data_IF_144911106331
#
_entry.id   IF_144911106331
#
_cell.length_a   1.000
_cell.length_b   1.000
_cell.length_c   1.000
_cell.angle_alpha   90.00
_cell.angle_beta   90.00
_cell.angle_gamma   90.00
#
_symmetry.space_group_name_H-M   'P 1'
#
loop_
_entity.id
_entity.type
_entity.pdbx_description
1 polymer ?
#
# COMPACT_ATOMS: atom_id res chain seq x y z
N UNK A 1 1.99 -9.97 24.92
CA UNK A 1 3.73 -9.38 24.48
C UNK A 1 4.06 -8.25 24.80
N UNK A 2 5.18 -8.33 25.94
CA UNK A 2 5.96 -7.07 26.25
C UNK A 2 6.13 -5.81 25.37
N UNK A 3 5.20 -4.65 26.18
CA UNK A 3 5.46 -3.50 25.08
C UNK A 3 6.90 -3.02 25.67
N UNK A 4 7.78 -2.64 25.12
CA UNK A 4 8.68 -1.88 25.11
C UNK A 4 8.90 -0.07 25.03
N UNK A 5 7.90 0.35 24.92
CA UNK A 5 7.97 1.83 25.15
C UNK A 5 8.15 2.44 26.14
N UNK A 6 8.49 3.45 26.41
CA UNK A 6 8.83 4.26 27.36
C UNK A 6 7.51 4.72 28.17
N UNK A 7 6.59 4.73 27.28
CA UNK A 7 5.10 5.50 27.92
C UNK A 7 4.37 3.71 27.30
N UNK A 8 3.94 3.36 28.26
CA UNK A 8 3.77 1.69 28.16
C UNK A 8 1.96 2.06 27.60
N UNK A 9 1.32 3.10 27.63
CA UNK A 9 0.19 3.66 26.72
C UNK A 9 0.13 3.76 25.44
N UNK A 10 1.63 3.88 24.77
CA UNK A 10 1.41 3.50 23.73
C UNK A 10 2.25 2.69 22.82
N UNK A 11 2.31 2.73 21.77
CA UNK A 11 3.12 1.30 20.77
C UNK A 11 4.51 2.02 20.39
N UNK A 12 5.05 1.08 20.55
CA UNK A 12 6.86 1.09 20.70
C UNK A 12 7.30 1.85 19.51
N UNK A 13 7.12 1.69 18.13
CA UNK A 13 7.57 2.35 16.96
C UNK A 13 6.67 3.19 16.33
N UNK A 14 5.32 3.05 16.55
CA UNK A 14 4.55 4.13 15.85
C UNK A 14 4.40 5.08 17.41
N UNK A 15 4.59 4.91 18.26
CA UNK A 15 4.16 5.86 19.33
C UNK A 15 2.64 6.31 19.18
N UNK A 16 1.66 5.91 18.67
CA UNK A 16 0.34 6.15 18.97
C UNK A 16 -0.56 4.91 20.18
N UNK A 17 -1.39 5.52 20.87
CA UNK A 17 -2.30 5.07 21.88
C UNK A 17 -3.42 4.69 21.26
N UNK A 18 -4.35 3.60 22.30
CA UNK A 18 -5.84 3.21 21.58
C UNK A 18 -6.94 4.33 21.74
N UNK A 19 -7.24 4.89 20.86
CA UNK A 19 -8.56 5.42 21.04
C UNK A 19 -8.00 7.06 20.22
N UNK A 20 -6.38 7.17 19.90
CA UNK A 20 -6.02 8.50 19.15
C UNK A 20 -5.82 7.95 17.28
N UNK A 21 -6.28 6.93 16.96
CA UNK A 21 -6.55 6.71 15.62
C UNK A 21 -8.07 5.98 14.88
N UNK A 22 -7.95 6.11 13.73
CA UNK A 22 -9.99 5.28 13.26
C UNK A 22 -9.22 4.17 12.99
N UNK A 23 -10.73 3.28 12.94
CA UNK A 23 -10.42 2.06 12.22
C UNK A 23 -9.69 1.83 10.91
N UNK A 24 -10.07 2.65 10.32
CA UNK A 24 -9.38 3.15 8.89
C UNK A 24 -8.73 4.40 8.96
N UNK A 25 -7.23 3.22 8.41
CA UNK A 25 -5.93 3.91 8.31
C UNK A 25 -5.40 3.89 6.19
N UNK A 26 -5.00 5.06 5.73
CA UNK A 26 -4.55 5.06 4.56
C UNK A 26 -3.13 5.01 4.91
N UNK A 27 -1.91 4.12 4.10
CA UNK A 27 -0.84 3.80 4.44
C UNK A 27 0.01 4.66 3.59
N UNK A 28 0.50 6.00 3.09
CA UNK A 28 1.64 5.20 2.14
C UNK A 28 3.02 5.27 2.74
N UNK A 29 4.08 4.98 1.83
CA UNK A 29 5.15 4.90 2.25
C UNK A 29 6.58 5.82 2.63
N UNK A 30 6.14 6.86 1.94
CA UNK A 30 6.81 8.46 2.39
C UNK A 30 6.19 9.36 3.23
N UNK A 31 6.67 8.85 4.52
CA UNK A 31 6.11 10.27 5.86
C UNK A 31 5.49 11.66 5.01
N UNK A 32 6.39 12.29 3.98
CA UNK A 32 5.91 13.66 3.48
C UNK A 32 4.02 13.55 2.63
N UNK A 33 3.91 12.53 2.39
CA UNK A 33 2.41 12.33 1.88
C UNK A 33 1.24 12.07 2.89
N UNK A 34 1.46 11.93 3.90
CA UNK A 34 0.83 12.20 5.50
C UNK A 34 0.38 13.17 5.36
N UNK A 35 0.76 14.53 5.43
CA UNK A 35 0.63 15.66 5.30
C UNK A 35 -0.34 16.46 4.13
N UNK A 36 0.00 15.65 2.75
CA UNK A 36 -1.32 15.74 1.85
C UNK A 36 -2.22 14.84 2.40
N UNK A 37 -2.46 13.84 2.61
CA UNK A 37 -3.55 12.86 2.31
C UNK A 37 -4.09 13.27 3.87
N UNK A 38 -3.81 13.73 4.91
CA UNK A 38 -4.64 14.26 5.92
C UNK A 38 -5.35 15.89 5.32
N UNK A 39 -5.30 16.21 4.30
CA UNK A 39 -6.25 17.92 3.84
C UNK A 39 -7.04 17.44 3.24
N UNK A 40 -6.89 16.22 3.33
CA UNK A 40 -8.91 15.43 2.69
C UNK A 40 -9.68 15.43 4.35
N UNK A 41 -9.24 15.22 5.09
CA UNK A 41 -9.92 14.82 6.48
C UNK A 41 -10.39 15.64 7.04
N UNK A 42 -11.38 15.69 7.69
CA UNK A 42 -11.78 17.05 8.88
C UNK A 42 -10.98 17.17 9.77
N UNK A 43 -10.76 18.26 10.31
CA UNK A 43 -10.29 18.58 11.05
C UNK A 43 -8.84 17.84 11.67
N UNK A 44 -8.02 17.67 10.42
CA UNK A 44 -6.67 16.83 10.93
C UNK A 44 -6.12 17.39 11.84
N UNK A 45 -5.15 15.82 12.67
CA UNK A 45 -4.03 16.92 14.10
C UNK A 45 -3.38 15.65 13.87
N UNK A 46 -2.19 15.88 13.81
CA UNK A 46 -0.61 15.10 13.92
C UNK A 46 -0.73 14.55 15.46
N UNK A 47 -0.85 13.08 15.37
CA UNK A 47 -0.94 12.13 16.38
C UNK A 47 0.57 11.20 16.99
N UNK A 48 1.59 11.45 15.95
CA UNK A 48 2.50 10.76 16.32
C UNK A 48 3.71 11.07 15.19
N UNK A 49 5.12 11.60 15.26
CA UNK A 49 6.00 11.81 14.37
C UNK A 49 7.09 11.06 15.13
N UNK A 50 7.48 9.85 14.70
CA UNK A 50 8.86 9.22 15.31
C UNK A 50 9.26 7.84 14.18
N UNK A 51 10.83 7.89 13.86
CA UNK A 51 11.15 7.20 13.02
C UNK A 51 10.57 7.60 11.36
N UNK A 52 10.19 6.54 10.70
CA UNK A 52 9.37 6.72 9.68
C UNK A 52 7.96 6.82 9.65
N UNK A 53 7.38 6.54 10.58
CA UNK A 53 5.99 6.59 11.15
C UNK A 53 5.62 8.22 11.50
N UNK A 54 5.00 8.55 10.59
CA UNK A 54 4.15 9.96 10.53
C UNK A 54 2.42 9.36 10.62
N UNK A 55 1.76 10.17 11.41
CA UNK A 55 0.68 9.44 11.98
C UNK A 55 -0.03 10.80 12.18
N UNK A 56 -0.85 10.71 11.19
CA UNK A 56 -2.66 12.07 11.49
C UNK A 56 -3.65 11.34 11.56
N UNK A 57 -4.32 12.20 12.29
CA UNK A 57 -6.38 10.99 12.76
C UNK A 57 -6.68 12.92 12.75
N UNK A 58 -7.62 12.08 11.69
CA UNK A 58 -9.31 13.34 11.13
C UNK A 58 -10.18 12.79 11.14
N UNK A 59 -11.33 13.37 10.18
CA UNK A 59 -12.99 12.26 9.76
C UNK A 59 -12.98 12.61 8.32
N UNK A 60 -13.61 11.70 7.99
CA UNK A 60 -14.30 11.14 7.19
C UNK A 60 -15.78 11.02 7.25
N UNK A 61 -16.50 11.52 6.60
CA UNK A 61 -18.13 11.49 6.76
C UNK A 61 -18.30 11.49 8.42
N UNK A 62 -17.94 11.84 9.01
CA UNK A 62 -17.80 11.66 10.66
C UNK A 62 -17.62 10.57 11.10
N UNK A 63 -16.51 9.72 10.30
CA UNK A 63 -15.62 8.70 10.94
C UNK A 63 -14.72 8.93 11.39
N UNK A 64 -13.67 8.54 12.33
CA UNK A 64 -12.83 9.00 12.75
C UNK A 64 -11.97 7.93 11.65
N UNK A 65 -10.72 8.79 10.94
CA UNK A 65 -10.15 7.59 10.13
C UNK A 65 -8.36 8.57 10.36
N UNK A 66 -7.52 7.44 9.89
CA UNK A 66 -6.42 8.04 10.09
C UNK A 66 -5.00 7.72 8.69
N UNK A 67 -4.21 8.51 8.39
CA UNK A 67 -2.86 7.82 7.73
C UNK A 67 -1.87 7.25 8.43
N UNK A 68 -1.19 7.01 8.53
CA UNK A 68 0.25 6.66 9.11
C UNK A 68 1.05 6.09 7.96
N UNK A 69 2.31 6.66 7.53
CA UNK A 69 3.91 6.48 7.20
C UNK A 69 4.22 4.68 7.59
N UNK A 70 4.55 4.08 6.29
CA UNK A 70 5.47 3.15 6.32
C UNK A 70 6.23 2.70 6.45
N UNK A 71 7.36 3.71 5.38
CA UNK A 71 8.78 3.80 5.21
C UNK A 71 8.15 2.72 4.28
N UNK A 72 9.68 2.06 3.98
CA UNK A 72 10.37 1.43 2.94
C UNK A 72 10.21 -0.28 3.27
N UNK A 73 9.42 -0.71 2.64
CA UNK A 73 9.16 -2.64 2.61
C UNK A 73 8.66 -2.98 3.58
N UNK A 74 8.64 -4.60 3.31
CA UNK A 74 7.48 -5.45 4.48
C UNK A 74 7.65 -5.35 5.70
N UNK A 75 8.70 -5.42 5.95
CA UNK A 75 9.47 -5.10 7.69
C UNK A 75 8.65 -4.23 8.26
N UNK A 76 8.77 -2.87 7.72
CA UNK A 76 8.71 -1.49 8.33
C UNK A 76 6.64 -1.71 8.56
N UNK A 77 6.53 -1.92 7.05
CA UNK A 77 4.83 -1.96 6.85
C UNK A 77 4.55 -2.89 7.84
N UNK A 78 4.73 -4.22 8.26
CA UNK A 78 3.96 -5.05 9.02
C UNK A 78 4.21 -4.53 10.41
N UNK A 79 5.39 -4.00 10.74
CA UNK A 79 5.43 -3.52 12.15
C UNK A 79 4.15 -2.06 12.62
N UNK A 80 4.11 -1.13 11.62
CA UNK A 80 2.97 -0.39 11.61
C UNK A 80 1.57 -0.80 11.51
N UNK A 81 1.03 -1.78 11.02
CA UNK A 81 -0.21 -2.33 10.57
C UNK A 81 -0.45 -3.48 12.04
N UNK A 82 0.75 -4.10 12.53
CA UNK A 82 0.72 -5.16 13.82
C UNK A 82 0.12 -4.08 15.20
N UNK A 83 1.08 -2.45 15.03
CA UNK A 83 0.83 -1.74 16.11
C UNK A 83 0.04 -0.63 15.93
N UNK A 84 -1.10 -0.41 14.88
CA UNK A 84 -2.47 0.21 14.79
C UNK A 84 -3.28 -0.53 15.07
N UNK A 85 -3.30 -2.12 14.46
CA UNK A 85 -4.20 -2.82 14.90
C UNK A 85 -4.21 -3.25 16.09
N UNK A 86 -3.72 -3.06 17.52
CA UNK A 86 -3.35 -3.50 18.77
C UNK A 86 -4.13 -1.80 18.97
N UNK A 87 -4.15 -0.94 18.38
CA UNK A 87 -4.74 0.97 18.35
C UNK A 87 -6.63 0.23 18.33
N UNK A 88 -7.13 -0.70 17.35
CA UNK A 88 -8.17 -0.98 17.10
C UNK A 88 -8.71 -0.66 15.13
N UNK A 89 -7.54 -0.29 14.50
CA UNK A 89 -7.47 -0.73 13.15
C UNK A 89 -7.91 -1.82 12.44
N UNK A 90 -8.89 -1.93 11.66
CA UNK A 90 -8.70 -3.21 11.29
C UNK A 90 -9.12 -3.11 9.55
N UNK A 91 -8.91 -1.57 9.29
CA UNK A 91 -8.86 -1.42 7.45
C UNK A 91 -7.84 -1.06 7.13
N UNK A 92 -7.23 -1.41 6.07
CA UNK A 92 -5.78 -0.28 6.20
C UNK A 92 -5.80 -0.69 4.65
N UNK A 93 -5.59 0.80 3.70
CA UNK A 93 -5.40 0.85 2.77
C UNK A 93 -4.27 1.37 1.70
N UNK A 94 -3.52 0.69 1.31
CA UNK A 94 -2.11 1.42 1.04
C UNK A 94 -2.22 2.60 -0.15
N UNK A 95 -1.21 3.64 -0.05
CA UNK A 95 -1.34 4.57 -1.18
C UNK A 95 0.18 4.12 -1.39
N UNK A 96 0.43 4.33 -2.72
CA UNK A 96 2.04 3.83 -3.01
C UNK A 96 2.70 4.01 -4.33
N UNK A 97 3.65 4.01 -4.89
CA UNK A 97 4.09 4.13 -6.41
C UNK A 97 4.24 2.95 -6.61
N UNK A 98 4.62 2.60 -8.04
CA UNK A 98 5.10 1.48 -8.57
C UNK A 98 5.77 1.79 -10.22
N UNK A 99 6.32 0.65 -10.61
CA UNK A 99 6.53 0.98 -11.95
C UNK A 99 5.97 -0.33 -12.30
N UNK A 100 5.25 0.08 -13.88
CA UNK A 100 4.61 -0.52 -14.52
C UNK A 100 5.30 -1.65 -15.40
N UNK A 101 4.71 -2.75 -15.08
CA UNK A 101 4.73 -4.17 -16.15
C UNK A 101 5.00 -4.63 -17.78
N UNK A 102 3.13 -3.91 -17.78
CA UNK A 102 2.83 -4.21 -18.83
C UNK A 102 2.33 -2.98 -20.27
N UNK A 103 2.72 -3.35 -21.35
CA UNK A 103 3.07 -2.33 -22.48
C UNK A 103 1.90 -0.97 -22.62
N UNK A 104 0.82 -1.04 -22.10
CA UNK A 104 -0.32 -0.65 -21.87
C UNK A 104 -0.60 0.30 -20.71
N UNK A 105 0.42 0.09 -19.68
CA UNK A 105 0.19 0.88 -18.52
C UNK A 105 1.02 2.08 -18.43
N UNK A 106 0.96 3.06 -18.44
CA UNK A 106 1.43 4.43 -18.82
C UNK A 106 1.68 5.08 -17.47
N UNK A 107 3.11 6.20 -17.75
CA UNK A 107 2.97 6.96 -16.28
C UNK A 107 1.84 7.79 -15.92
N UNK A 108 1.51 7.86 -14.73
CA UNK A 108 0.26 8.74 -14.22
C UNK A 108 -1.16 8.03 -14.15
N UNK A 109 -0.94 6.57 -15.06
CA UNK A 109 -1.90 5.41 -14.58
C UNK A 109 -2.26 5.21 -12.72
N UNK A 110 -3.16 4.63 -12.62
CA UNK A 110 -3.47 4.41 -11.57
C UNK A 110 -3.94 2.40 -11.31
N UNK A 111 -2.75 1.90 -10.64
CA UNK A 111 -2.66 0.38 -10.58
C UNK A 111 -3.66 0.18 -9.24
N UNK A 112 -4.54 -1.06 -9.16
CA UNK A 112 -5.15 -1.55 -7.89
C UNK A 112 -4.64 -3.02 -7.86
N UNK A 113 -4.57 -3.75 -6.71
CA UNK A 113 -4.05 -4.44 -6.33
C UNK A 113 -5.27 -5.56 -5.76
N UNK A 114 -5.21 -6.84 -6.67
CA UNK A 114 -5.89 -8.22 -6.02
C UNK A 114 -5.29 -8.90 -5.15
N UNK A 115 -4.21 -9.46 -5.90
CA UNK A 115 -3.30 -9.87 -5.05
C UNK A 115 -1.50 -9.59 -5.20
N UNK A 116 -0.94 -9.98 -4.68
CA UNK A 116 0.57 -9.77 -4.94
C UNK A 116 1.62 -10.67 -4.85
N UNK A 117 2.88 -10.95 -5.99
CA UNK A 117 4.05 -12.11 -5.72
C UNK A 117 4.52 -11.96 -4.18
N UNK A 118 4.59 -12.95 -3.52
CA UNK A 118 5.48 -12.33 -2.63
C UNK A 118 6.67 -13.00 -2.77
N UNK A 119 7.57 -11.74 -3.53
CA UNK A 119 9.16 -11.85 -3.56
C UNK A 119 10.05 -11.42 -2.74
N UNK A 120 9.35 -10.79 -1.60
CA UNK A 120 9.97 -10.70 -0.59
C UNK A 120 10.28 -11.75 0.72
N UNK A 121 11.14 -11.15 2.01
CA UNK A 121 11.14 -11.72 3.05
C UNK A 121 9.69 -12.02 4.02
N UNK A 122 9.58 -10.52 4.08
CA UNK A 122 8.53 -10.68 5.42
C UNK A 122 7.32 -11.42 5.41
N UNK A 123 6.48 -11.59 4.34
CA UNK A 123 5.41 -12.56 4.21
C UNK A 123 5.67 -13.73 4.21
N UNK A 124 7.25 -13.97 3.88
CA UNK A 124 7.06 -15.88 4.58
C UNK A 124 7.52 -15.86 5.84
N UNK A 125 7.84 -14.98 6.64
CA UNK A 125 8.20 -15.00 7.99
C UNK A 125 6.63 -15.15 8.74
N UNK A 126 5.77 -14.54 7.98
CA UNK A 126 4.27 -14.93 8.74
C UNK A 126 3.59 -15.96 8.25
N UNK A 127 3.70 -16.41 6.99
CA UNK A 127 2.72 -17.33 6.68
C UNK A 127 3.37 -18.35 5.31
N UNK A 128 3.33 -19.80 6.06
CA UNK A 128 3.85 -21.04 4.27
C UNK A 128 3.90 -19.74 3.08
N UNK A 129 4.53 -20.18 1.95
CA UNK A 129 4.63 -19.38 0.37
C UNK A 129 3.56 -19.93 -0.05
N UNK A 130 2.64 -20.88 0.45
CA UNK A 130 1.33 -21.51 -0.76
C UNK A 130 0.51 -20.41 -0.17
N UNK A 131 0.83 -19.98 1.12
CA UNK A 131 -0.68 -18.85 1.17
C UNK A 131 -0.78 -17.76 0.77
N UNK A 132 -1.92 -17.45 -0.55
CA UNK A 132 -1.52 -16.25 -1.30
C UNK A 132 -1.62 -15.35 -0.70
N UNK A 133 -0.99 -14.02 -0.82
CA UNK A 133 -1.16 -12.61 -0.95
C UNK A 133 -2.03 -12.22 -1.44
N UNK A 134 -3.47 -12.13 -0.88
CA UNK A 134 -4.44 -11.54 -1.85
C UNK A 134 -5.35 -10.51 -0.79
N UNK A 135 -5.43 -9.49 -1.57
CA UNK A 135 -6.27 -8.18 -1.38
C UNK A 135 -7.50 -8.33 -0.58
N UNK A 136 -8.30 -7.62 -0.01
CA UNK A 136 -9.61 -7.87 0.95
C UNK A 136 -10.30 -7.48 -0.61
N UNK A 137 -11.54 -8.02 -1.02
CA UNK A 137 -12.56 -7.73 -1.95
C UNK A 137 -13.61 -6.61 -1.82
N UNK A 138 -13.77 -6.21 -0.41
CA UNK A 138 -14.49 -5.29 -0.37
C UNK A 138 -13.96 -3.53 -0.65
N UNK A 139 -12.52 -3.83 0.18
CA UNK A 139 -11.31 -2.73 -0.28
C UNK A 139 -11.40 -2.42 -1.55
N UNK A 140 -10.97 -3.75 -2.18
CA UNK A 140 -10.22 -4.27 -3.65
C UNK A 140 -11.68 -2.83 -4.50
N UNK A 141 -12.68 -3.75 -4.46
CA UNK A 141 -14.14 -3.09 -5.02
C UNK A 141 -14.38 -1.71 -4.74
N UNK A 142 -14.04 -1.02 -3.37
CA UNK A 142 -14.17 0.58 -3.03
C UNK A 142 -13.08 1.11 -3.88
N UNK A 143 -12.14 0.91 -4.06
CA UNK A 143 -10.59 1.44 -4.93
C UNK A 143 -11.53 1.47 -6.26
N UNK A 144 -11.78 0.21 -6.85
CA UNK A 144 -12.12 0.24 -7.84
C UNK A 144 -13.25 1.17 -8.65
N UNK A 145 -14.10 1.48 -8.08
CA UNK A 145 -15.10 2.31 -7.86
C UNK A 145 -14.75 3.76 -7.35
N UNK A 146 -13.99 4.20 -6.88
CA UNK A 146 -12.92 5.72 -6.52
C UNK A 146 -12.87 5.75 -7.75
N UNK A 147 -12.03 5.01 -8.63
CA UNK A 147 -10.58 5.27 -9.69
C UNK A 147 -12.43 5.61 -10.87
N UNK A 148 -13.05 4.60 -11.08
CA UNK A 148 -14.11 4.69 -12.24
C UNK A 148 -14.99 5.91 -11.76
N UNK A 149 -15.31 6.86 -10.51
CA UNK A 149 -16.04 7.86 -10.34
C UNK A 149 -15.11 8.83 -10.64
N UNK A 150 -14.00 9.09 -10.32
CA UNK A 150 -12.93 10.13 -11.11
C UNK A 150 -12.66 10.22 -12.42
N UNK A 151 -13.33 9.15 -12.85
CA UNK A 151 -12.68 8.72 -14.24
C UNK A 151 -11.14 8.93 -14.67
N UNK A 152 -10.70 8.22 -13.46
CA UNK A 152 -9.34 8.13 -13.93
C UNK A 152 -8.75 6.56 -14.94
N UNK A 153 -7.82 6.53 -15.25
CA UNK A 153 -7.40 5.31 -15.98
C UNK A 153 -6.57 4.38 -15.08
N UNK A 154 -7.31 3.44 -14.98
CA UNK A 154 -6.84 2.75 -13.86
C UNK A 154 -6.84 1.10 -14.39
N UNK A 155 -5.81 0.11 -13.46
CA UNK A 155 -5.52 -1.55 -14.38
C UNK A 155 -6.05 -2.35 -13.12
N UNK A 156 -6.60 -3.05 -13.04
CA UNK A 156 -7.05 -3.68 -11.40
C UNK A 156 -6.42 -5.47 -11.73
N UNK A 157 -5.27 -5.73 -10.80
CA UNK A 157 -4.91 -7.25 -10.69
C UNK A 157 -3.63 -7.49 -10.34
N UNK A 158 -2.99 -8.22 -10.64
CA UNK A 158 -1.21 -8.57 -9.38
C UNK A 158 -0.80 -7.96 -9.71
N UNK A 159 0.13 -7.76 -8.47
CA UNK A 159 1.31 -7.19 -8.80
C UNK A 159 2.54 -7.70 -8.05
N UNK A 160 3.86 -7.36 -8.21
CA UNK A 160 4.92 -8.16 -7.39
C UNK A 160 5.87 -7.00 -6.46
N UNK A 161 5.74 -7.71 -5.26
CA UNK A 161 6.47 -7.00 -4.34
C UNK A 161 7.73 -7.81 -3.74
N UNK A 162 8.64 -6.78 -3.56
CA UNK A 162 9.96 -6.85 -3.89
C UNK A 162 10.84 -6.12 -2.56
N UNK A 163 11.96 -6.88 -2.21
CA UNK A 163 12.90 -6.38 -1.07
C UNK A 163 14.19 -5.50 -1.87
N UNK A 164 14.67 -5.49 -2.70
CA UNK A 164 15.65 -5.64 -3.67
C UNK A 164 15.27 -4.23 -4.89
N UNK A 165 15.18 -2.99 -4.53
CA UNK A 165 14.77 -2.09 -5.32
C UNK A 165 15.98 -1.73 -6.49
N UNK A 166 17.03 -2.21 -6.53
CA UNK A 166 18.09 -2.32 -7.54
C UNK A 166 18.39 -3.76 -8.35
N UNK A 167 17.42 -4.63 -7.88
CA UNK A 167 17.81 -6.04 -8.38
C UNK A 167 16.66 -5.95 -9.64
N UNK A 168 15.88 -5.25 -9.71
CA UNK A 168 14.70 -4.90 -10.67
C UNK A 168 15.29 -4.09 -11.89
N UNK A 169 16.20 -2.74 -11.70
CA UNK A 169 16.36 -1.77 -12.59
C UNK A 169 17.86 -2.29 -12.99
N UNK A 170 18.57 -2.52 -12.02
CA UNK A 170 20.19 -3.36 -12.53
C UNK A 170 20.31 -4.82 -12.39
N UNK A 171 19.49 -5.80 -12.81
CA UNK A 171 19.71 -7.13 -12.57
C UNK A 171 20.86 -7.64 -13.40
N UNK A 172 21.45 -7.52 -14.23
CA UNK A 172 22.72 -7.95 -14.90
C UNK A 172 23.55 -7.60 -13.75
N UNK A 173 24.08 -6.43 -12.83
CA UNK A 173 24.79 -6.32 -11.78
C UNK A 173 24.99 -7.06 -10.74
N UNK A 174 23.73 -8.35 -10.51
CA UNK A 174 23.29 -8.90 -9.52
C UNK A 174 24.16 -10.00 -9.90
N UNK A 175 24.53 -10.57 -8.37
CA UNK A 175 25.28 -12.01 -8.21
C UNK A 175 23.95 -13.25 -8.73
N UNK A 176 22.74 -12.53 -8.55
CA UNK A 176 21.26 -13.36 -8.94
C UNK A 176 20.65 -12.91 -10.46
N UNK A 177 21.24 -12.34 -11.09
CA UNK A 177 20.83 -11.74 -12.34
C UNK A 177 19.81 -12.21 -13.21
N UNK A 178 20.27 -13.75 -13.58
CA UNK A 178 19.69 -14.47 -14.06
C UNK A 178 18.44 -14.80 -13.79
N UNK A 179 18.55 -15.59 -12.41
CA UNK A 179 16.99 -15.41 -11.70
C UNK A 179 15.91 -14.29 -11.71
N UNK A 180 16.08 -13.22 -11.79
CA UNK A 180 15.49 -11.44 -11.43
C UNK A 180 15.53 -11.79 -12.51
N UNK A 181 15.74 -11.71 -13.93
CA UNK A 181 15.56 -11.82 -15.51
C UNK A 181 14.50 -12.09 -15.56
N UNK A 182 14.84 -13.76 -15.47
CA UNK A 182 14.00 -14.75 -15.87
C UNK A 182 12.73 -14.78 -15.31
N UNK A 183 12.50 -14.53 -13.88
CA UNK A 183 11.18 -14.12 -12.83
C UNK A 183 10.70 -13.13 -13.25
N UNK A 184 11.26 -12.08 -13.76
CA UNK A 184 10.28 -10.92 -14.57
C UNK A 184 10.12 -10.83 -15.41
N UNK A 185 11.06 -12.23 -16.69
CA UNK A 185 9.83 -12.50 -17.89
C UNK A 185 8.51 -13.32 -17.42
N UNK A 186 8.44 -14.08 -16.62
CA UNK A 186 7.76 -15.23 -16.24
C UNK A 186 6.33 -13.77 -15.88
N UNK A 187 7.03 -13.07 -14.78
CA UNK A 187 5.76 -12.46 -14.72
C UNK A 187 4.73 -11.61 -15.65
N UNK A 188 5.64 -11.05 -16.50
CA UNK A 188 5.14 -10.33 -17.71
C UNK A 188 4.18 -11.17 -18.38
N UNK A 189 5.22 -12.47 -18.62
CA UNK A 189 4.01 -13.66 -19.50
C UNK A 189 2.60 -13.90 -18.69
N UNK A 190 2.86 -13.57 -17.24
CA UNK A 190 1.52 -14.32 -16.56
C UNK A 190 0.49 -12.95 -16.29
N UNK A 191 0.97 -11.49 -16.59
CA UNK A 191 0.11 -10.48 -16.62
C UNK A 191 0.22 -9.57 -15.72
N UNK A 192 1.29 -9.85 -14.68
CA UNK A 192 1.26 -8.79 -13.65
C UNK A 192 1.59 -7.42 -13.96
N UNK A 193 0.98 -6.69 -13.36
CA UNK A 193 0.78 -5.07 -13.97
C UNK A 193 1.37 -4.40 -13.49
N UNK A 194 2.73 -4.62 -12.14
CA UNK A 194 3.61 -3.66 -11.68
C UNK A 194 4.57 -4.33 -10.73
N UNK A 195 5.35 -3.40 -10.44
CA UNK A 195 6.12 -3.77 -9.67
C UNK A 195 6.07 -2.68 -8.23
N UNK A 196 6.36 -3.36 -6.78
CA UNK A 196 5.92 -2.04 -5.96
C UNK A 196 7.16 -3.18 -4.09
N UNK A 197 6.74 -2.52 -3.15
CA UNK A 197 7.44 -3.42 -2.43
C UNK A 197 7.06 -3.74 -1.15
N UNK A 198 5.61 -3.33 -1.00
CA UNK A 198 4.84 -3.85 0.25
C UNK A 198 3.68 -4.39 0.41
N UNK A 199 3.36 -4.84 -0.61
CA UNK A 199 1.30 -5.07 -0.78
C UNK A 199 1.57 -6.59 -0.11
N UNK A 200 2.49 -7.43 -0.72
CA UNK A 200 2.54 -9.07 -0.61
C UNK A 200 2.64 -8.44 1.16
N UNK A 201 3.36 -8.09 1.85
CA UNK A 201 3.68 -8.68 3.29
C UNK A 201 2.26 -7.94 4.17
N UNK A 202 2.00 -6.95 3.36
CA UNK A 202 0.74 -6.29 3.99
C UNK A 202 -0.53 -7.05 3.88
N UNK A 203 -0.87 -7.84 2.50
CA UNK A 203 -2.04 -8.42 2.30
C UNK A 203 -1.96 -9.87 3.37
N UNK A 204 -0.83 -10.58 3.86
CA UNK A 204 -0.25 -11.51 4.60
C UNK A 204 -0.58 -11.22 5.79
N UNK A 205 0.07 -10.38 6.49
CA UNK A 205 -0.20 -9.49 7.78
C UNK A 205 -1.81 -9.36 8.27
N UNK A 206 -2.58 -8.56 7.41
CA UNK A 206 -3.81 -8.41 7.42
C UNK A 206 -4.36 -9.89 7.68
N UNK A 207 -4.20 -10.67 6.82
CA UNK A 207 -5.01 -12.36 6.69
C UNK A 207 -4.34 -12.54 8.12
N UNK A 208 -3.56 -12.49 9.25
CA UNK A 208 -3.04 -12.86 10.16
C UNK A 208 -3.80 -12.48 11.06
N UNK A 209 -3.89 -11.14 10.90
CA UNK A 209 -4.87 -10.24 11.87
C UNK A 209 -6.48 -10.24 11.84
N UNK A 210 -6.52 -10.97 10.86
CA UNK A 210 -8.08 -10.98 10.06
C UNK A 210 -8.95 -9.36 10.39
N UNK A 211 -7.88 -8.85 9.25
CA UNK A 211 -8.06 -7.24 9.22
C UNK A 211 -8.53 -7.41 7.79
N UNK A 212 -8.90 -5.83 7.08
CA UNK A 212 -8.81 -5.92 5.36
C UNK A 212 -7.84 -5.34 5.09
N UNK A 213 -6.96 -5.44 4.36
CA UNK A 213 -6.25 -4.70 3.33
C UNK A 213 -6.60 -4.76 1.59
N UNK A 214 -6.09 -3.18 1.43
CA UNK A 214 -5.95 -3.57 0.13
C UNK A 214 -4.92 -2.33 -0.71
N UNK A 215 -4.70 -1.99 -1.90
CA UNK A 215 -3.39 -1.19 -2.90
C UNK A 215 -3.69 -0.66 -3.75
N UNK A 216 -3.33 0.69 -4.02
CA UNK A 216 -3.67 1.31 -4.86
C UNK A 216 -2.12 2.32 -5.37
N UNK A 217 -1.90 2.06 -6.18
CA UNK A 217 -0.54 3.00 -6.87
C UNK A 217 -0.59 3.93 -7.85
N UNK A 218 -0.09 4.95 -8.54
CA UNK A 218 0.71 5.98 -8.96
C UNK A 218 1.92 4.66 -9.66
N UNK A 219 1.49 4.85 -11.23
CA UNK A 219 2.47 4.47 -11.81
C UNK A 219 3.72 5.28 -12.38
N UNK A 220 4.78 5.79 -11.91
CA UNK A 220 5.74 6.49 -11.94
C UNK A 220 6.35 6.25 -13.22
N UNK A 221 6.83 5.54 -13.70
CA UNK A 221 7.44 4.89 -15.17
C UNK A 221 6.83 3.50 -15.19
N UNK A 222 7.49 3.44 -16.60
CA UNK A 222 7.67 1.90 -17.25
C UNK A 222 8.75 1.35 -17.89
N UNK A 223 9.36 0.31 -17.37
CA UNK A 223 10.93 -0.11 -18.06
C UNK A 223 10.33 -0.89 -19.19
N UNK A 224 9.70 -1.55 -19.08
CA UNK A 224 8.93 -2.16 -20.22
C UNK A 224 8.86 -1.14 -21.92
N UNK A 225 7.98 -0.47 -21.37
CA UNK A 225 7.91 0.82 -22.56
C UNK A 225 9.36 1.52 -22.82
N UNK A 226 10.67 1.59 -21.64
CA UNK A 226 11.11 2.64 -22.29
C UNK A 226 12.29 1.26 -23.03
N UNK A 227 12.09 0.24 -22.97
CA UNK A 227 13.00 -0.76 -23.63
C UNK A 227 12.19 -0.58 -25.18
N UNK A 228 11.18 -0.52 -25.30
CA UNK A 228 10.49 -0.25 -26.72
C UNK A 228 10.81 0.95 -27.03
N UNK A 229 11.27 2.03 -26.30
CA UNK A 229 11.20 3.30 -27.17
C UNK A 229 9.89 3.94 -27.28
N UNK A 230 8.79 3.36 -26.51
CA UNK A 230 7.87 4.50 -26.17
C UNK A 230 7.69 5.11 -24.77
N UNK A 231 6.70 6.27 -25.27
CA UNK A 231 6.40 7.58 -24.34
C UNK A 231 6.71 6.98 -23.01
N UNK A 232 7.28 7.49 -21.99
CA UNK A 232 7.54 6.95 -20.30
C UNK A 232 8.17 7.79 -20.07
N UNK A 233 7.17 9.24 -20.16
CA UNK A 233 7.55 10.07 -19.16
C UNK A 233 7.49 9.71 -17.87
N UNK A 234 8.22 10.46 -16.50
CA UNK A 234 8.50 10.16 -15.15
C UNK A 234 7.32 11.43 -14.45
N UNK A 235 6.18 10.48 -13.77
CA UNK A 235 5.13 11.71 -13.25
C UNK A 235 5.50 10.48 -11.72
N UNK A 236 5.16 12.03 -10.79
CA UNK A 236 6.02 11.57 -9.33
C UNK A 236 4.86 12.27 -8.70
N UNK A 237 3.56 12.77 -9.11
CA UNK A 237 2.38 13.37 -8.56
C UNK A 237 1.62 12.47 -7.91
N UNK A 238 1.25 12.01 -6.87
CA UNK A 238 0.37 11.27 -6.10
C UNK A 238 -0.87 11.32 -5.77
N UNK A 239 -1.54 12.60 -6.40
CA UNK A 239 -2.58 12.79 -6.05
C UNK A 239 -3.71 12.15 -6.31
N UNK A 240 -4.09 11.49 -7.79
CA UNK A 240 -4.70 10.70 -8.31
C UNK A 240 -4.78 9.56 -7.35
N UNK A 241 -3.90 9.01 -6.86
CA UNK A 241 -4.16 7.56 -6.24
C UNK A 241 -4.16 7.93 -4.64
N UNK A 242 -3.78 9.49 -4.31
CA UNK A 242 -4.37 9.86 -2.94
C UNK A 242 -6.21 9.83 -3.04
N UNK A 243 -6.72 10.93 -4.19
CA UNK A 243 -8.13 10.88 -4.40
C UNK A 243 -8.61 9.26 -4.28
N UNK A 244 -8.45 8.41 -4.97
CA UNK A 244 -8.67 7.12 -4.65
C UNK A 244 -8.81 6.59 -3.54
N UNK A 245 -7.78 6.46 -2.97
CA UNK A 245 -7.64 5.98 -1.65
C UNK A 245 -8.98 6.60 -0.63
N UNK A 246 -8.76 8.15 -1.31
CA UNK A 246 -9.63 8.39 0.14
C UNK A 246 -10.76 8.25 -0.20
N UNK A 247 -11.52 8.27 -1.24
CA UNK A 247 -12.94 8.04 -1.52
C UNK A 247 -13.07 6.57 -1.32
N UNK A 248 -12.24 5.35 -1.20
CA UNK A 248 -12.80 4.41 -1.04
C UNK A 248 -12.90 4.08 0.16
N UNK A 249 -12.02 4.82 1.25
CA UNK A 249 -12.27 5.33 2.52
C UNK A 249 -14.04 5.27 2.49
N UNK A 250 -14.09 6.44 2.01
CA UNK A 250 -15.92 7.01 2.18
C UNK A 250 -16.67 6.09 1.96
N UNK A 251 -16.52 4.78 0.47
CA UNK A 251 -17.20 4.06 0.20
C UNK A 251 -17.16 2.75 1.24
N UNK A 252 -16.55 2.67 1.49
CA UNK A 252 -16.16 1.64 2.58
C UNK A 252 -17.07 1.86 4.26
N UNK A 253 -16.64 3.38 4.64
CA UNK A 253 -17.62 3.88 5.79
C UNK A 253 -19.14 3.67 5.53
N UNK A 254 -19.61 4.04 4.32
CA UNK A 254 -21.03 3.90 3.80
C UNK A 254 -21.48 2.72 3.66
N UNK A 255 -20.91 2.04 2.96
CA UNK A 255 -20.58 0.37 3.48
C UNK A 255 -20.84 -0.50 4.84
N UNK A 256 -20.26 0.13 5.83
CA UNK A 256 -19.60 -0.79 6.63
C UNK A 256 -21.03 0.05 7.87
N UNK A 257 -21.60 1.01 7.26
CA UNK A 257 -22.88 1.68 7.51
C UNK A 257 -24.22 0.59 7.49
N UNK A 258 -24.42 0.17 6.32
CA UNK A 258 -25.51 0.18 5.99
C UNK A 258 -25.57 -1.83 5.98
N UNK A 259 -24.69 -2.28 6.56
CA UNK A 259 -24.46 -3.46 7.19
C UNK A 259 -24.42 -3.88 8.55
N UNK A 260 -24.50 -2.65 9.34
CA UNK A 260 -24.58 -2.92 10.81
C UNK A 260 -26.46 -2.66 11.08
#
# INVERSE_FOLDING_TARGET
MKNYSEDPSRQYHIQVAKGEVGRYVIMPGDPKRCVKIAQHFDDPVLVADNREYITYTGTLDGVKVSVTSTGIGGPSASIAMEELYKCGVDTFVRIGTCGGMQTEIKSGDVVIATGAIRMEGTSKEYAPIEYPAVADLDVTNALVAAAKEKNFTHYTGVVQSKDAFYGQHEPEKMPVGYELINKWEAWKMMGCLASEMESAAMFICASKLRARAGSCFLVVANQEREKLGLANPVVRDTDMAIQVAVEAIRKLIKADRENK
#
